data_IF_142520850020
#
_entry.id   IF_142520850020
#
_cell.length_a   1.000
_cell.length_b   1.000
_cell.length_c   1.000
_cell.angle_alpha   90.00
_cell.angle_beta   90.00
_cell.angle_gamma   90.00
#
_symmetry.space_group_name_H-M   'P 1'
#
loop_
_entity.id
_entity.type
_entity.pdbx_description
1 polymer ?
#
# COMPACT_ATOMS: atom_id res chain seq x y z
N UNK A 1 18.64 5.04 -24.14
CA UNK A 1 16.76 5.46 -23.23
C UNK A 1 16.49 3.68 -22.34
N UNK A 2 16.14 4.29 -20.84
CA UNK A 2 16.14 2.93 -20.20
C UNK A 2 14.78 2.09 -20.55
N UNK A 3 14.94 1.13 -21.10
CA UNK A 3 13.65 0.21 -21.18
C UNK A 3 12.21 0.49 -20.12
N UNK A 4 11.09 0.82 -20.50
CA UNK A 4 10.30 1.29 -19.43
C UNK A 4 9.67 -0.36 -19.54
N UNK A 5 9.53 -0.57 -18.53
CA UNK A 5 8.89 -2.55 -17.98
C UNK A 5 7.55 -2.14 -17.69
N UNK A 6 6.55 -2.61 -19.04
CA UNK A 6 5.29 -2.40 -18.95
C UNK A 6 4.87 -3.51 -17.56
N UNK A 7 3.85 -2.75 -16.74
CA UNK A 7 3.50 -4.13 -16.19
C UNK A 7 1.95 -4.22 -16.80
N UNK A 8 1.64 -5.87 -16.17
CA UNK A 8 0.32 -6.74 -16.76
C UNK A 8 -0.19 -7.65 -15.51
N UNK A 9 -1.29 -7.90 -15.51
CA UNK A 9 -2.21 -8.92 -14.81
C UNK A 9 -1.23 -10.24 -14.70
N UNK A 10 -1.37 -10.98 -13.41
CA UNK A 10 -0.89 -12.16 -13.48
C UNK A 10 -2.00 -13.28 -13.25
N UNK A 11 -2.70 -12.96 -14.48
CA UNK A 11 -4.22 -13.67 -14.16
C UNK A 11 -4.29 -14.85 -14.05
N UNK A 12 -2.86 -15.86 -14.32
CA UNK A 12 -3.33 -17.57 -14.06
C UNK A 12 -3.11 -17.28 -12.77
N UNK A 13 -2.59 -17.28 -11.66
CA UNK A 13 -2.31 -16.99 -10.31
C UNK A 13 -4.05 -17.71 -9.40
N UNK A 14 -3.55 -18.72 -8.86
CA UNK A 14 -4.80 -19.38 -8.27
C UNK A 14 -5.48 -18.30 -7.24
N UNK A 15 -5.51 -17.48 -6.13
CA UNK A 15 -5.00 -16.73 -5.45
C UNK A 15 -5.69 -15.23 -6.08
N UNK A 16 -6.71 -14.66 -5.62
CA UNK A 16 -7.33 -13.43 -6.52
C UNK A 16 -6.99 -12.55 -6.41
N UNK A 17 -5.75 -12.07 -5.17
CA UNK A 17 -5.39 -11.14 -4.89
C UNK A 17 -3.85 -11.27 -5.60
N UNK A 18 -3.12 -12.42 -5.80
CA UNK A 18 -2.33 -12.12 -6.88
C UNK A 18 -2.07 -12.25 -8.14
N UNK A 19 -3.62 -11.93 -8.67
CA UNK A 19 -3.87 -11.55 -9.81
C UNK A 19 -3.58 -9.97 -9.98
N UNK A 20 -3.22 -9.18 -9.28
CA UNK A 20 -3.32 -7.84 -9.28
C UNK A 20 -1.61 -7.75 -10.08
N UNK A 21 -1.52 -6.60 -10.46
CA UNK A 21 -0.41 -6.44 -11.70
C UNK A 21 0.92 -5.46 -10.59
N UNK A 22 0.44 -4.99 -9.88
CA UNK A 22 1.43 -4.75 -8.60
C UNK A 22 2.52 -5.79 -7.63
N UNK A 23 1.09 -6.94 -7.63
CA UNK A 23 2.10 -7.89 -6.91
C UNK A 23 2.80 -9.15 -7.51
N UNK A 24 3.65 -9.43 -6.99
CA UNK A 24 4.98 -10.60 -7.56
C UNK A 24 5.37 -11.69 -6.16
N UNK A 25 4.75 -12.83 -6.91
CA UNK A 25 5.04 -13.80 -5.79
C UNK A 25 6.19 -14.67 -6.57
N UNK A 26 7.09 -15.49 -5.41
CA UNK A 26 8.23 -15.68 -5.69
C UNK A 26 8.45 -17.02 -4.68
N UNK A 27 9.33 -17.80 -4.73
CA UNK A 27 9.57 -18.87 -3.57
C UNK A 27 10.41 -18.23 -2.08
N UNK A 28 10.72 -17.00 -2.11
CA UNK A 28 11.33 -16.30 -1.49
C UNK A 28 9.84 -15.50 -0.71
N UNK A 29 8.77 -15.97 -1.12
CA UNK A 29 7.75 -14.69 -0.35
C UNK A 29 6.74 -13.70 -1.53
N UNK A 30 6.04 -13.22 -1.06
CA UNK A 30 4.89 -11.97 -1.55
C UNK A 30 5.57 -10.76 -1.51
N UNK A 31 5.71 -10.36 -2.67
CA UNK A 31 5.59 -8.93 -2.59
C UNK A 31 4.92 -8.12 -3.27
N UNK A 32 4.13 -7.21 -2.42
CA UNK A 32 2.64 -6.62 -2.56
C UNK A 32 2.83 -5.19 -3.22
N UNK A 33 4.16 -4.86 -3.74
CA UNK A 33 4.39 -3.67 -4.38
C UNK A 33 5.21 -3.80 -5.08
N UNK A 34 5.02 -4.21 -6.55
CA UNK A 34 6.61 -4.77 -7.38
C UNK A 34 5.86 -3.36 -8.37
N UNK A 35 6.18 -2.65 -8.25
CA UNK A 35 6.13 -1.22 -9.43
C UNK A 35 6.96 -1.25 -9.72
N UNK A 36 7.89 -0.89 -10.93
CA UNK A 36 9.07 -0.20 -11.38
C UNK A 36 8.68 1.48 -11.06
N UNK A 37 9.93 2.12 -10.26
CA UNK A 37 9.94 3.52 -9.88
C UNK A 37 10.79 4.42 -11.16
N UNK A 38 9.59 4.61 -12.08
CA UNK A 38 9.96 5.44 -12.98
C UNK A 38 8.89 6.40 -13.68
N UNK A 39 9.38 7.59 -14.43
CA UNK A 39 7.89 8.58 -14.75
C UNK A 39 8.11 9.77 -14.13
N UNK A 40 9.14 10.02 -12.75
CA UNK A 40 8.70 10.70 -12.07
C UNK A 40 7.80 10.80 -11.40
N UNK A 41 8.00 11.92 -10.48
CA UNK A 41 7.06 12.45 -9.34
C UNK A 41 5.38 12.64 -10.19
N UNK A 42 5.10 13.00 -11.02
CA UNK A 42 3.44 13.46 -11.48
C UNK A 42 2.79 12.26 -12.40
N UNK A 43 4.32 11.30 -13.19
CA UNK A 43 3.82 10.09 -13.68
C UNK A 43 3.75 9.14 -12.59
N UNK A 44 4.27 9.17 -11.83
CA UNK A 44 4.15 8.48 -10.37
C UNK A 44 2.64 8.40 -9.98
N UNK A 45 2.21 9.90 -9.64
CA UNK A 45 1.04 9.39 -9.21
C UNK A 45 -0.27 8.91 -10.23
N UNK A 46 -0.10 9.21 -11.45
CA UNK A 46 -0.94 8.75 -12.19
C UNK A 46 -0.74 7.25 -12.37
N UNK A 47 0.07 6.43 -12.31
CA UNK A 47 0.13 5.22 -11.72
C UNK A 47 -0.15 4.84 -10.82
N UNK A 48 -0.35 5.37 -9.94
CA UNK A 48 -0.41 4.91 -8.46
C UNK A 48 -2.02 5.07 -8.29
N UNK A 49 -2.67 6.40 -8.91
CA UNK A 49 -4.22 6.32 -8.96
C UNK A 49 -4.74 5.18 -10.07
N UNK A 50 -4.30 5.05 -11.27
CA UNK A 50 -4.98 3.97 -11.75
C UNK A 50 -4.57 2.73 -11.19
N UNK A 51 -3.64 2.31 -10.44
CA UNK A 51 -3.41 1.25 -9.70
C UNK A 51 -4.56 0.85 -8.50
N UNK A 52 -4.67 1.90 -7.96
CA UNK A 52 -5.92 2.12 -6.63
C UNK A 52 -7.00 1.88 -7.42
N UNK A 53 -7.86 2.35 -8.52
CA UNK A 53 -8.66 1.97 -9.05
C UNK A 53 -9.05 0.42 -9.45
N UNK A 54 -7.68 -0.10 -9.96
CA UNK A 54 -7.53 -1.58 -10.55
C UNK A 54 -8.07 -2.43 -9.03
N UNK A 55 -7.52 -1.65 -7.54
CA UNK A 55 -7.34 -2.49 -6.62
C UNK A 55 -9.25 -2.40 -6.22
N UNK A 56 -9.84 -1.40 -5.55
CA UNK A 56 -11.04 -0.80 -5.22
C UNK A 56 -11.68 -2.10 -6.33
N UNK A 57 -11.75 -2.05 -7.60
CA UNK A 57 -12.34 -3.11 -8.51
C UNK A 57 -11.97 -4.30 -8.07
N UNK A 58 -11.09 -4.42 -7.68
CA UNK A 58 -10.47 -5.91 -7.13
C UNK A 58 -11.49 -6.50 -5.76
N UNK A 59 -11.28 -5.46 -4.51
CA UNK A 59 -12.34 -5.60 -3.39
C UNK A 59 -13.83 -5.73 -3.87
N UNK A 60 -14.32 -5.23 -4.99
CA UNK A 60 -15.41 -5.47 -4.93
C UNK A 60 -16.24 -6.45 -5.53
N UNK A 61 -15.29 -7.11 -6.44
CA UNK A 61 -15.26 -8.30 -7.25
C UNK A 61 -15.04 -9.42 -6.09
N UNK A 62 -14.55 -9.37 -5.20
CA UNK A 62 -13.34 -10.46 -3.99
C UNK A 62 -14.35 -10.12 -2.75
N UNK A 63 -15.65 -10.56 -2.74
CA UNK A 63 -16.57 -10.61 -1.73
C UNK A 63 -16.35 -11.74 -0.43
N UNK A 64 -15.19 -12.83 -0.62
CA UNK A 64 -14.95 -13.48 0.59
C UNK A 64 -13.92 -13.08 1.42
N UNK A 65 -12.75 -12.60 1.19
CA UNK A 65 -11.44 -12.10 1.87
C UNK A 65 -11.57 -11.64 3.06
N UNK A 66 -12.69 -10.49 3.37
CA UNK A 66 -12.81 -10.17 4.58
C UNK A 66 -12.40 -8.58 4.77
N UNK A 67 -11.30 -8.69 3.57
CA UNK A 67 -9.96 -7.44 3.51
C UNK A 67 -8.91 -7.76 2.43
N UNK A 68 -8.23 -6.60 2.07
CA UNK A 68 -7.81 -6.47 0.46
C UNK A 68 -6.50 -6.12 0.64
N UNK A 69 -5.67 -6.65 1.86
CA UNK A 69 -4.16 -6.40 2.25
C UNK A 69 -3.72 -5.40 1.85
N UNK A 70 -4.25 -4.44 2.03
CA UNK A 70 -3.67 -2.89 1.74
C UNK A 70 -2.65 -2.71 2.64
N UNK A 71 -2.67 -2.94 4.01
CA UNK A 71 -1.92 -2.84 5.26
C UNK A 71 -0.28 -3.72 4.79
N UNK A 72 -0.47 -4.54 3.84
CA UNK A 72 1.07 -5.08 3.62
C UNK A 72 1.83 -4.62 1.61
N UNK A 73 0.66 -3.90 1.15
CA UNK A 73 0.75 -3.35 0.00
C UNK A 73 1.59 -2.12 0.89
N UNK A 74 0.77 -1.31 1.54
CA UNK A 74 1.48 -0.10 2.20
C UNK A 74 2.94 -0.01 2.68
N UNK A 75 3.40 -1.21 3.33
CA UNK A 75 4.38 -1.84 4.30
C UNK A 75 5.28 -1.81 2.67
N UNK A 76 5.32 -2.94 1.99
CA UNK A 76 5.94 -2.94 0.64
C UNK A 76 6.34 -1.97 -0.11
N UNK A 77 5.75 -0.90 -0.44
CA UNK A 77 5.72 0.68 -1.00
C UNK A 77 6.96 1.17 0.23
N UNK A 78 7.03 1.58 1.77
CA UNK A 78 7.67 2.15 2.51
C UNK A 78 8.89 1.23 2.50
N UNK A 79 9.44 0.07 2.52
CA UNK A 79 10.43 -0.69 2.19
C UNK A 79 10.94 -0.63 1.44
N UNK A 80 10.16 -0.01 0.15
CA UNK A 80 11.37 0.23 -1.15
C UNK A 80 11.10 1.71 -1.33
N UNK A 81 11.16 2.35 -0.93
CA UNK A 81 11.28 3.80 -0.77
C UNK A 81 12.60 4.10 0.27
N UNK A 82 12.37 3.37 1.31
CA UNK A 82 14.26 3.48 1.82
C UNK A 82 14.90 3.28 1.16
N UNK A 83 15.05 1.65 -0.02
CA UNK A 83 15.96 1.44 -0.69
C UNK A 83 15.78 2.53 -1.32
N UNK A 84 15.28 3.04 -2.47
CA UNK A 84 15.23 3.64 -3.82
C UNK A 84 15.69 5.49 -3.21
N UNK A 85 15.69 5.96 -1.75
CA UNK A 85 16.09 7.32 -1.92
C UNK A 85 17.70 7.01 -1.36
N UNK A 86 18.18 5.58 -0.76
CA UNK A 86 19.53 5.48 -0.75
C UNK A 86 20.53 5.47 -2.15
N UNK A 87 19.44 4.96 -3.46
CA UNK A 87 20.31 4.93 -4.47
C UNK A 87 20.24 5.98 -5.77
N UNK A 88 18.68 6.45 -5.55
CA UNK A 88 17.95 7.84 -6.82
C UNK A 88 17.04 8.19 -6.50
N UNK A 89 17.06 9.66 -6.50
CA UNK A 89 16.63 10.27 -6.13
C UNK A 89 15.33 10.75 -7.51
N UNK A 90 15.18 10.20 -8.64
CA UNK A 90 13.88 10.50 -9.22
C UNK A 90 14.00 8.95 -9.42
N UNK A 91 13.58 8.30 -8.89
CA UNK A 91 13.15 6.59 -8.21
C UNK A 91 12.32 7.18 -7.23
N UNK A 92 12.89 7.70 -5.97
CA UNK A 92 12.10 8.11 -5.06
C UNK A 92 11.19 8.92 -5.37
N UNK A 93 10.96 9.74 -6.31
CA UNK A 93 10.26 10.79 -6.38
C UNK A 93 9.13 10.24 -7.06
N UNK A 94 9.48 8.77 -7.77
CA UNK A 94 8.32 8.32 -9.03
C UNK A 94 7.85 7.85 -7.70
N UNK A 95 8.43 6.71 -6.70
CA UNK A 95 7.82 5.59 -6.00
C UNK A 95 7.04 6.69 -4.77
N UNK A 96 7.27 7.66 -5.13
CA UNK A 96 6.61 9.01 -3.76
C UNK A 96 5.11 9.25 -4.69
N UNK A 97 5.03 9.53 -5.64
CA UNK A 97 4.04 9.87 -6.99
C UNK A 97 3.14 8.99 -6.66
N UNK A 98 3.73 7.37 -6.62
CA UNK A 98 2.83 6.01 -6.69
C UNK A 98 2.34 6.31 -5.76
N UNK A 99 2.44 6.23 -4.27
CA UNK A 99 2.22 5.91 -2.50
C UNK A 99 1.35 7.44 -3.02
N UNK A 100 1.36 8.55 -3.33
CA UNK A 100 0.56 9.62 -2.93
C UNK A 100 -0.64 9.69 -3.98
N UNK A 101 -0.25 9.17 -4.83
CA UNK A 101 -1.39 8.78 -6.18
C UNK A 101 -2.42 7.59 -5.64
N UNK A 102 -1.65 6.44 -5.22
CA UNK A 102 -2.32 5.78 -4.81
C UNK A 102 -3.25 5.97 -3.46
N UNK A 103 -2.84 6.46 -2.52
CA UNK A 103 -3.58 6.94 -1.38
C UNK A 103 -4.59 7.69 -1.78
N UNK A 104 -3.98 9.02 -2.81
CA UNK A 104 -5.41 9.81 -2.89
C UNK A 104 -6.61 8.99 -3.22
N UNK A 105 -7.02 8.32 -3.73
CA UNK A 105 -7.72 7.59 -4.84
C UNK A 105 -8.59 6.90 -3.46
N UNK A 106 -8.11 6.27 -2.34
CA UNK A 106 -8.36 5.37 -1.09
C UNK A 106 -9.17 6.00 -0.43
N UNK A 107 -8.87 7.49 -0.04
CA UNK A 107 -8.74 8.47 0.75
C UNK A 107 -10.28 8.71 0.35
N UNK A 108 -10.41 9.29 -0.78
CA UNK A 108 -12.18 9.40 -1.32
C UNK A 108 -12.63 8.42 -1.02
N UNK A 109 -12.62 6.99 -1.10
CA UNK A 109 -13.47 6.02 -0.66
C UNK A 109 -13.66 6.12 0.41
N UNK A 110 -12.67 5.62 1.21
CA UNK A 110 -12.59 6.03 2.69
C UNK A 110 -13.47 7.18 3.79
N UNK A 111 -13.43 8.56 3.26
CA UNK A 111 -14.09 9.09 3.66
C UNK A 111 -15.84 9.03 3.23
N UNK A 112 -15.90 8.34 1.91
CA UNK A 112 -17.38 7.95 1.56
C UNK A 112 -17.68 7.12 2.63
N UNK A 113 -17.30 6.10 2.80
CA UNK A 113 -17.53 4.58 3.82
C UNK A 113 -17.47 5.58 5.20
N UNK A 114 -16.81 6.44 5.58
CA UNK A 114 -17.13 6.47 7.13
C UNK A 114 -18.15 7.76 7.12
N UNK A 115 -18.50 8.52 6.21
CA UNK A 115 -19.55 9.44 6.08
C UNK A 115 -21.06 8.27 6.06
N UNK A 116 -21.06 6.97 5.55
CA UNK A 116 -22.27 6.29 5.09
C UNK A 116 -22.39 4.79 6.22
N UNK A 117 -21.19 4.72 7.18
CA UNK A 117 -21.35 3.83 8.66
C UNK A 117 -20.72 4.57 9.53
N UNK A 118 -21.53 5.76 10.04
CA UNK A 118 -20.46 6.21 11.23
C UNK A 118 -21.07 6.73 12.32
N UNK A 119 -22.31 5.55 12.56
CA UNK A 119 -22.64 5.44 13.94
C UNK A 119 -21.92 5.38 15.18
N UNK A 120 -20.90 4.46 14.82
CA UNK A 120 -20.02 3.95 15.46
C UNK A 120 -18.68 4.78 15.87
N UNK A 121 -18.36 5.68 15.12
CA UNK A 121 -17.15 6.86 15.48
C UNK A 121 -17.65 8.27 16.10
N UNK A 122 -19.18 8.53 16.52
CA UNK A 122 -19.29 9.69 17.03
C UNK A 122 -19.41 9.29 19.00
N UNK A 123 -19.17 8.26 19.01
CA UNK A 123 -19.18 7.56 20.71
C UNK A 123 -17.31 7.32 21.15
N UNK A 124 -16.60 7.45 20.00
CA UNK A 124 -15.34 7.80 20.21
C UNK A 124 -14.84 8.50 21.39
N UNK A 125 -13.85 7.77 22.15
CA UNK A 125 -13.35 8.92 23.20
C UNK A 125 -11.85 8.59 22.26
N UNK A 126 -11.77 10.27 21.75
CA UNK A 126 -10.41 10.33 21.03
C UNK A 126 -9.71 10.66 22.41
N UNK A 127 -9.58 11.33 23.30
CA UNK A 127 -8.10 11.13 24.56
C UNK A 127 -8.48 10.38 25.11
N UNK A 128 -8.85 9.09 25.19
CA UNK A 128 -8.41 7.51 25.47
C UNK A 128 -7.52 6.66 24.01
N UNK A 129 -7.87 7.45 22.57
CA UNK A 129 -7.58 6.38 21.38
C UNK A 129 -6.21 7.40 21.18
N UNK A 130 -5.83 8.85 21.48
CA UNK A 130 -4.58 9.71 21.56
C UNK A 130 -3.67 8.65 23.02
N UNK A 131 -4.50 8.61 23.77
CA UNK A 131 -3.54 8.09 25.17
C UNK A 131 -2.65 6.82 24.65
N UNK A 132 -3.86 5.94 23.96
CA UNK A 132 -3.05 4.70 23.31
C UNK A 132 -2.53 4.70 22.19
N UNK A 133 -2.17 5.43 21.55
CA UNK A 133 -0.85 6.14 20.63
C UNK A 133 0.27 6.07 21.46
N UNK A 134 0.05 7.11 21.96
CA UNK A 134 1.25 7.74 23.07
C UNK A 134 1.92 6.33 23.53
N UNK A 135 0.94 5.44 24.39
CA UNK A 135 1.48 4.26 24.98
C UNK A 135 2.12 3.76 23.82
N UNK A 136 1.57 3.57 22.98
CA UNK A 136 2.50 3.08 21.50
C UNK A 136 4.08 3.18 21.19
N UNK A 137 4.00 4.58 20.81
CA UNK A 137 5.24 5.69 20.74
C UNK A 137 6.07 5.56 21.83
N UNK A 138 5.79 5.64 23.18
CA UNK A 138 6.52 5.43 24.30
C UNK A 138 7.03 3.80 24.72
N UNK A 139 6.38 2.89 24.24
CA UNK A 139 6.89 1.77 24.38
C UNK A 139 8.67 1.02 23.81
N UNK A 140 9.29 0.67 24.60
CA UNK A 140 10.58 0.00 23.94
C UNK A 140 10.59 -0.69 23.39
N UNK A 141 11.29 -0.70 22.13
CA UNK A 141 11.55 -1.92 21.14
C UNK A 141 11.99 -2.79 21.58
N UNK A 142 10.52 -4.21 21.45
CA UNK A 142 10.90 -5.43 21.53
C UNK A 142 12.20 -5.54 21.01
N UNK A 143 13.03 -6.33 21.97
CA UNK A 143 14.36 -6.79 21.64
C UNK A 143 14.17 -7.84 20.79
N UNK A 144 13.82 -9.11 19.92
CA UNK A 144 14.06 -9.61 19.22
C UNK A 144 15.74 -10.46 19.54
N UNK A 145 15.04 -11.47 20.70
CA UNK A 145 16.07 -12.24 21.17
C UNK A 145 16.94 -12.65 19.78
N UNK A 146 18.08 -12.77 19.95
CA UNK A 146 18.74 -13.82 18.77
C UNK A 146 19.13 -14.98 20.20
N UNK A 147 18.08 -15.94 19.50
CA UNK A 147 18.52 -17.23 19.91
C UNK A 147 19.85 -17.30 18.88
N UNK A 148 20.68 -17.83 19.73
CA UNK A 148 22.28 -18.48 18.95
C UNK A 148 22.03 -19.93 18.83
#
# INVERSE_FOLDING_TARGET
MRKCSLIKFNNHRDIALHRLPFIKTSPAGVNFWNIPAAGGFAGGCQTGEALAKIYLRYLREDRESGGGSLQLIVADMCLSSGKNHQFNEYAAESLNGQMVGFLSVLDKWLRIAVMSNGDCLDDLDITALLRTANVGICAEPEVRGHHA
#
